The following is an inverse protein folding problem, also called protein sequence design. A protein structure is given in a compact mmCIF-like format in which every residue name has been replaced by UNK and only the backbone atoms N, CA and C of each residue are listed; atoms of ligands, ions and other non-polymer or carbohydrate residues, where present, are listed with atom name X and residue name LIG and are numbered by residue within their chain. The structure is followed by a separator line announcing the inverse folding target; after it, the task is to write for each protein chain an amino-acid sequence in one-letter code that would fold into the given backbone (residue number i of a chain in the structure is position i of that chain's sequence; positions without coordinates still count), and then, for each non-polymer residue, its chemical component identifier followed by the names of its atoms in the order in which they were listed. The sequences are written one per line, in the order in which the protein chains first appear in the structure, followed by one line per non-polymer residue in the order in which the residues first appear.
data_IF_759320225529
#
_entry.id   IF_759320225529
#
_cell.length_a   1.000
_cell.length_b   1.000
_cell.length_c   1.000
_cell.angle_alpha   90.00
_cell.angle_beta   90.00
_cell.angle_gamma   90.00
#
_symmetry.space_group_name_H-M   'P 1'
#
loop_
_entity.id
_entity.type
_entity.pdbx_description
1 polymer ?
2 non-polymer ?
3 water ?
#
# COMPACT_ATOMS: atom_id res chain seq x y z
N UNK A 22 -0.61 23.35 -1.78
CA UNK A 22 0.27 23.12 -2.92
C UNK A 22 1.74 23.17 -2.56
N UNK A 23 2.03 23.27 -1.27
CA UNK A 23 3.41 23.42 -0.86
C UNK A 23 4.01 22.23 -0.15
N UNK A 24 3.89 22.23 1.17
CA UNK A 24 4.48 21.18 1.99
C UNK A 24 3.62 19.92 1.93
N UNK A 25 4.18 18.84 2.49
CA UNK A 25 3.48 17.56 2.58
C UNK A 25 2.11 17.73 3.23
N UNK A 26 2.03 18.58 4.25
CA UNK A 26 0.78 18.76 4.97
C UNK A 26 -0.23 19.57 4.15
N UNK A 27 0.24 20.62 3.46
CA UNK A 27 -0.68 21.40 2.62
C UNK A 27 -1.19 20.57 1.47
N UNK A 28 -0.32 19.75 0.88
CA UNK A 28 -0.77 18.84 -0.16
C UNK A 28 -1.80 17.87 0.39
N UNK A 29 -1.60 17.44 1.64
CA UNK A 29 -2.58 16.57 2.30
C UNK A 29 -3.89 17.30 2.54
N UNK A 30 -3.83 18.58 2.91
CA UNK A 30 -5.06 19.33 3.10
C UNK A 30 -5.85 19.43 1.81
N UNK A 31 -5.15 19.61 0.69
CA UNK A 31 -5.82 19.70 -0.59
C UNK A 31 -6.42 18.36 -1.01
N UNK A 32 -5.70 17.25 -0.81
CA UNK A 32 -6.29 15.93 -1.02
C UNK A 32 -7.57 15.78 -0.20
N UNK A 33 -7.50 16.18 1.07
CA UNK A 33 -8.63 16.00 1.97
C UNK A 33 -9.86 16.76 1.47
N UNK A 34 -9.65 17.96 0.91
CA UNK A 34 -10.78 18.75 0.42
C UNK A 34 -11.36 18.16 -0.86
N UNK A 35 -10.51 17.72 -1.79
CA UNK A 35 -11.02 17.13 -3.02
C UNK A 35 -11.71 15.79 -2.75
N UNK A 36 -11.11 14.95 -1.91
CA UNK A 36 -11.72 13.68 -1.57
C UNK A 36 -13.07 13.89 -0.90
N UNK A 37 -13.16 14.91 -0.03
CA UNK A 37 -14.43 15.27 0.58
C UNK A 37 -15.46 15.65 -0.47
N UNK A 38 -15.06 16.51 -1.42
CA UNK A 38 -15.97 16.92 -2.48
C UNK A 38 -16.45 15.72 -3.29
N UNK A 39 -15.55 14.78 -3.59
CA UNK A 39 -15.96 13.57 -4.29
C UNK A 39 -16.81 12.65 -3.42
N UNK A 40 -16.72 12.77 -2.10
CA UNK A 40 -17.48 11.90 -1.22
C UNK A 40 -16.76 10.68 -0.70
N UNK A 41 -15.43 10.71 -0.64
CA UNK A 41 -14.63 9.62 -0.08
C UNK A 41 -14.49 9.84 1.42
N UNK A 42 -15.47 9.37 2.21
CA UNK A 42 -15.48 9.73 3.62
C UNK A 42 -14.38 9.03 4.40
N UNK A 43 -14.17 7.73 4.16
CA UNK A 43 -13.10 7.01 4.84
C UNK A 43 -11.74 7.63 4.54
N UNK A 44 -11.48 7.91 3.26
CA UNK A 44 -10.18 8.45 2.87
C UNK A 44 -9.98 9.84 3.45
N UNK A 45 -11.06 10.63 3.53
CA UNK A 45 -10.99 11.95 4.16
C UNK A 45 -10.48 11.83 5.59
N UNK A 46 -11.03 10.89 6.36
CA UNK A 46 -10.64 10.75 7.75
C UNK A 46 -9.22 10.21 7.90
N UNK A 47 -8.83 9.29 7.02
CA UNK A 47 -7.45 8.82 7.04
C UNK A 47 -6.48 9.95 6.72
N UNK A 48 -6.77 10.74 5.67
CA UNK A 48 -5.87 11.83 5.30
C UNK A 48 -5.79 12.86 6.41
N UNK A 49 -6.93 13.19 7.01
CA UNK A 49 -6.97 14.09 8.16
C UNK A 49 -6.08 13.58 9.29
N UNK A 50 -6.17 12.29 9.58
CA UNK A 50 -5.37 11.70 10.66
C UNK A 50 -3.90 11.64 10.28
N UNK A 51 -3.59 11.25 9.05
CA UNK A 51 -2.19 11.26 8.61
C UNK A 51 -1.61 12.67 8.74
N UNK A 52 -2.37 13.68 8.30
CA UNK A 52 -1.88 15.06 8.32
C UNK A 52 -1.58 15.53 9.74
N UNK A 53 -2.37 15.10 10.71
CA UNK A 53 -2.19 15.52 12.10
C UNK A 53 -1.25 14.61 12.89
N UNK A 54 -0.41 13.83 12.21
CA UNK A 54 0.35 12.78 12.88
C UNK A 54 1.70 13.27 13.39
N UNK A 55 2.17 12.62 14.45
CA UNK A 55 3.40 12.96 15.14
C UNK A 55 4.63 12.26 14.58
N UNK A 56 4.45 11.24 13.74
CA UNK A 56 5.55 10.41 13.30
C UNK A 56 5.11 9.62 12.07
N UNK A 57 6.10 9.22 11.27
CA UNK A 57 5.78 8.38 10.13
C UNK A 57 5.28 7.01 10.58
N UNK A 58 5.69 6.57 11.77
CA UNK A 58 5.17 5.34 12.35
C UNK A 58 3.68 5.44 12.63
N UNK A 59 3.22 6.59 13.14
CA UNK A 59 1.79 6.82 13.34
C UNK A 59 1.06 6.93 12.01
N UNK A 60 1.65 7.64 11.04
CA UNK A 60 1.02 7.81 9.73
C UNK A 60 0.72 6.47 9.09
N UNK A 61 1.70 5.56 9.15
CA UNK A 61 1.55 4.23 8.60
C UNK A 61 0.53 3.41 9.38
N UNK A 62 0.49 3.59 10.71
CA UNK A 62 -0.53 2.94 11.52
C UNK A 62 -1.93 3.33 11.05
N UNK A 63 -2.14 4.61 10.71
CA UNK A 63 -3.45 5.06 10.24
C UNK A 63 -3.78 4.46 8.88
N UNK A 64 -2.85 4.59 7.93
CA UNK A 64 -3.04 4.01 6.60
C UNK A 64 -3.49 2.55 6.69
N UNK A 65 -2.82 1.77 7.54
CA UNK A 65 -3.11 0.34 7.62
C UNK A 65 -4.53 0.10 8.12
N UNK A 66 -4.97 0.84 9.14
CA UNK A 66 -6.33 0.63 9.64
C UNK A 66 -7.36 0.94 8.56
N UNK A 67 -7.08 1.93 7.70
CA UNK A 67 -8.03 2.30 6.66
C UNK A 67 -7.90 1.43 5.41
N UNK A 68 -6.71 0.89 5.13
CA UNK A 68 -6.58 -0.11 4.06
C UNK A 68 -7.42 -1.35 4.36
N UNK A 69 -7.52 -1.73 5.63
CA UNK A 69 -8.34 -2.89 5.98
C UNK A 69 -9.79 -2.67 5.59
N UNK A 70 -10.29 -1.45 5.79
CA UNK A 70 -11.70 -1.12 5.58
C UNK A 70 -12.02 -0.98 4.09
N UNK A 71 -11.14 -0.32 3.33
CA UNK A 71 -11.38 -0.01 1.92
C UNK A 71 -10.11 -0.19 1.11
N UNK A 72 -9.75 -1.44 0.78
CA UNK A 72 -8.42 -1.71 0.21
C UNK A 72 -8.23 -1.19 -1.21
N UNK A 73 -9.30 -0.84 -1.92
CA UNK A 73 -9.19 -0.43 -3.31
C UNK A 73 -9.32 1.06 -3.50
N UNK A 74 -9.50 1.83 -2.44
CA UNK A 74 -9.67 3.27 -2.57
C UNK A 74 -8.40 3.89 -3.13
N UNK A 75 -8.55 4.70 -4.18
CA UNK A 75 -7.39 5.24 -4.88
C UNK A 75 -6.63 6.21 -3.99
N UNK A 76 -7.35 6.97 -3.17
CA UNK A 76 -6.69 7.93 -2.28
C UNK A 76 -5.87 7.19 -1.23
N UNK A 77 -6.45 6.15 -0.62
CA UNK A 77 -5.71 5.36 0.35
C UNK A 77 -4.48 4.70 -0.27
N UNK A 78 -4.58 4.21 -1.50
CA UNK A 78 -3.43 3.54 -2.12
C UNK A 78 -2.28 4.51 -2.35
N UNK A 79 -2.58 5.72 -2.82
CA UNK A 79 -1.51 6.69 -3.09
C UNK A 79 -0.95 7.25 -1.79
N UNK A 80 -1.82 7.50 -0.81
CA UNK A 80 -1.39 7.90 0.53
C UNK A 80 -0.43 6.89 1.13
N UNK A 81 -0.77 5.60 1.05
CA UNK A 81 0.14 4.58 1.54
C UNK A 81 1.50 4.70 0.87
N UNK A 82 1.51 4.84 -0.45
CA UNK A 82 2.79 4.93 -1.14
C UNK A 82 3.55 6.19 -0.72
N UNK A 83 2.86 7.33 -0.66
CA UNK A 83 3.53 8.57 -0.26
C UNK A 83 4.11 8.46 1.15
N UNK A 84 3.41 7.78 2.05
CA UNK A 84 3.92 7.64 3.42
C UNK A 84 5.14 6.73 3.44
N UNK A 85 5.13 5.66 2.64
CA UNK A 85 6.33 4.85 2.45
C UNK A 85 7.51 5.71 2.03
N UNK A 86 7.31 6.55 1.01
CA UNK A 86 8.39 7.39 0.52
C UNK A 86 8.88 8.34 1.60
N UNK A 87 7.95 8.98 2.31
CA UNK A 87 8.31 9.82 3.45
C UNK A 87 9.09 9.02 4.49
N UNK A 88 8.62 7.79 4.77
CA UNK A 88 9.34 6.89 5.67
C UNK A 88 10.79 6.68 5.25
N UNK A 89 11.06 6.63 3.94
CA UNK A 89 12.42 6.42 3.45
C UNK A 89 13.21 7.71 3.32
N UNK A 90 12.69 8.82 3.84
CA UNK A 90 13.37 10.08 3.67
C UNK A 90 13.31 10.64 2.27
N UNK A 91 12.45 10.10 1.41
CA UNK A 91 12.22 10.66 0.08
C UNK A 91 11.00 11.57 0.13
N UNK A 92 11.16 12.68 0.85
CA UNK A 92 10.05 13.60 1.05
C UNK A 92 9.61 14.23 -0.27
N UNK A 93 10.54 14.54 -1.17
CA UNK A 93 10.16 15.21 -2.41
C UNK A 93 9.42 14.26 -3.35
N UNK A 94 9.81 12.98 -3.40
CA UNK A 94 9.06 12.05 -4.23
C UNK A 94 7.68 11.79 -3.65
N UNK A 95 7.57 11.76 -2.31
CA UNK A 95 6.27 11.62 -1.66
C UNK A 95 5.34 12.77 -2.02
N UNK A 96 5.86 14.00 -1.98
CA UNK A 96 5.03 15.13 -2.38
C UNK A 96 4.61 15.01 -3.83
N UNK A 97 5.50 14.50 -4.69
CA UNK A 97 5.18 14.31 -6.10
C UNK A 97 4.04 13.31 -6.28
N UNK A 98 4.01 12.25 -5.46
CA UNK A 98 2.89 11.32 -5.48
C UNK A 98 1.58 12.04 -5.15
N UNK A 99 1.57 12.82 -4.07
CA UNK A 99 0.35 13.55 -3.71
C UNK A 99 -0.05 14.54 -4.79
N UNK A 100 0.93 15.16 -5.45
CA UNK A 100 0.61 16.09 -6.54
C UNK A 100 -0.05 15.37 -7.70
N UNK A 101 0.43 14.16 -8.02
CA UNK A 101 -0.24 13.35 -9.02
C UNK A 101 -1.63 12.94 -8.57
N UNK A 102 -1.80 12.61 -7.29
CA UNK A 102 -3.13 12.25 -6.80
C UNK A 102 -4.08 13.45 -6.88
N UNK A 103 -3.58 14.63 -6.52
CA UNK A 103 -4.42 15.83 -6.58
C UNK A 103 -4.88 16.08 -8.00
N UNK A 104 -3.98 15.89 -8.97
CA UNK A 104 -4.33 16.02 -10.38
C UNK A 104 -5.44 15.04 -10.78
N UNK A 105 -5.35 13.79 -10.32
CA UNK A 105 -6.38 12.81 -10.65
C UNK A 105 -7.73 13.18 -10.03
N UNK A 106 -7.72 13.61 -8.77
CA UNK A 106 -8.97 13.95 -8.09
C UNK A 106 -9.62 15.16 -8.74
N UNK A 107 -8.81 16.14 -9.15
CA UNK A 107 -9.33 17.29 -9.87
C UNK A 107 -9.86 16.90 -11.25
N UNK A 108 -9.41 15.77 -11.81
CA UNK A 108 -9.92 15.33 -13.10
C UNK A 108 -11.34 14.77 -12.98
N UNK A 109 -11.55 13.86 -12.02
CA UNK A 109 -12.88 13.30 -11.77
C UNK A 109 -13.87 14.35 -11.29
N UNK A 110 -13.38 15.49 -10.79
CA UNK A 110 -14.24 16.53 -10.25
C UNK A 110 -14.75 17.49 -11.31
N UNK A 111 -13.96 17.74 -12.35
CA UNK A 111 -14.33 18.70 -13.38
C UNK A 111 -14.15 18.10 -14.77
N UNK B 24 3.57 -21.53 7.41
CA UNK B 24 4.32 -20.36 7.84
C UNK B 24 4.13 -19.22 6.84
N UNK B 25 4.53 -18.01 7.25
CA UNK B 25 4.53 -16.85 6.36
C UNK B 25 5.33 -17.12 5.08
N UNK B 26 6.57 -17.59 5.23
CA UNK B 26 7.42 -17.86 4.07
C UNK B 26 6.86 -19.00 3.21
N UNK B 27 6.25 -20.01 3.83
CA UNK B 27 5.62 -21.07 3.04
C UNK B 27 4.41 -20.55 2.27
N UNK B 28 3.63 -19.66 2.89
CA UNK B 28 2.52 -19.05 2.19
C UNK B 28 3.02 -18.16 1.07
N UNK B 29 4.11 -17.43 1.32
CA UNK B 29 4.74 -16.64 0.26
C UNK B 29 5.14 -17.51 -0.92
N UNK B 30 5.66 -18.71 -0.65
CA UNK B 30 6.12 -19.59 -1.73
C UNK B 30 4.96 -20.06 -2.60
N UNK B 31 3.82 -20.39 -1.98
CA UNK B 31 2.64 -20.75 -2.75
C UNK B 31 2.13 -19.57 -3.58
N UNK B 32 2.08 -18.37 -3.00
CA UNK B 32 1.73 -17.16 -3.76
C UNK B 32 2.62 -17.03 -4.98
N UNK B 33 3.93 -17.19 -4.78
CA UNK B 33 4.87 -17.03 -5.88
C UNK B 33 4.62 -18.06 -6.97
N UNK B 34 4.33 -19.30 -6.59
CA UNK B 34 4.03 -20.33 -7.59
C UNK B 34 2.77 -20.00 -8.38
N UNK B 35 1.74 -19.49 -7.71
CA UNK B 35 0.49 -19.19 -8.41
C UNK B 35 0.63 -17.97 -9.31
N UNK B 36 1.32 -16.93 -8.82
CA UNK B 36 1.56 -15.76 -9.65
C UNK B 36 2.44 -16.09 -10.84
N UNK B 37 3.37 -17.03 -10.65
CA UNK B 37 4.19 -17.52 -11.76
C UNK B 37 3.33 -18.26 -12.77
N UNK B 38 2.50 -19.20 -12.29
CA UNK B 38 1.58 -19.89 -13.18
C UNK B 38 0.67 -18.91 -13.91
N UNK B 39 0.38 -17.77 -13.29
CA UNK B 39 -0.46 -16.75 -13.90
C UNK B 39 0.31 -15.78 -14.78
N UNK B 40 1.64 -15.84 -14.78
CA UNK B 40 2.41 -14.96 -15.63
C UNK B 40 2.65 -13.57 -15.07
N UNK B 41 2.63 -13.43 -13.74
CA UNK B 41 2.96 -12.17 -13.05
C UNK B 41 4.44 -12.15 -12.70
N UNK B 42 5.29 -11.67 -13.61
CA UNK B 42 6.71 -11.80 -13.29
C UNK B 42 7.21 -10.72 -12.33
N UNK B 43 6.70 -9.49 -12.40
CA UNK B 43 7.13 -8.49 -11.42
C UNK B 43 6.72 -8.90 -10.02
N UNK B 44 5.48 -9.38 -9.88
CA UNK B 44 5.02 -9.87 -8.59
C UNK B 44 5.88 -11.03 -8.12
N UNK B 45 6.23 -11.94 -9.02
CA UNK B 45 7.05 -13.09 -8.63
C UNK B 45 8.35 -12.61 -8.01
N UNK B 46 9.00 -11.63 -8.67
CA UNK B 46 10.27 -11.06 -8.20
C UNK B 46 10.15 -10.50 -6.79
N UNK B 47 9.09 -9.75 -6.51
CA UNK B 47 8.95 -9.09 -5.21
C UNK B 47 8.64 -10.10 -4.11
N UNK B 48 7.73 -11.03 -4.36
CA UNK B 48 7.42 -12.06 -3.38
C UNK B 48 8.67 -12.85 -3.02
N UNK B 49 9.43 -13.25 -4.05
CA UNK B 49 10.68 -13.97 -3.83
C UNK B 49 11.66 -13.14 -3.00
N UNK B 50 11.74 -11.85 -3.27
CA UNK B 50 12.67 -11.02 -2.51
C UNK B 50 12.18 -10.79 -1.08
N UNK B 51 10.86 -10.65 -0.90
CA UNK B 51 10.34 -10.53 0.46
C UNK B 51 10.55 -11.84 1.22
N UNK B 52 10.29 -12.98 0.56
CA UNK B 52 10.48 -14.30 1.16
C UNK B 52 11.91 -14.48 1.66
N UNK B 53 12.88 -13.90 0.96
CA UNK B 53 14.29 -14.02 1.31
C UNK B 53 14.81 -12.81 2.08
N UNK B 54 13.93 -11.92 2.52
CA UNK B 54 14.35 -10.75 3.28
C UNK B 54 14.76 -11.13 4.69
N UNK B 55 15.62 -10.31 5.27
CA UNK B 55 16.17 -10.55 6.60
C UNK B 55 15.39 -9.84 7.70
N UNK B 56 14.50 -8.92 7.33
CA UNK B 56 13.76 -8.14 8.32
C UNK B 56 12.55 -7.53 7.64
N UNK B 57 11.62 -7.03 8.46
CA UNK B 57 10.45 -6.36 7.93
C UNK B 57 10.82 -5.06 7.22
N UNK B 58 11.84 -4.36 7.72
CA UNK B 58 12.32 -3.15 7.06
C UNK B 58 12.71 -3.44 5.61
N UNK B 59 13.51 -4.47 5.39
CA UNK B 59 13.88 -4.87 4.04
C UNK B 59 12.66 -5.35 3.25
N UNK B 60 11.78 -6.14 3.87
CA UNK B 60 10.56 -6.58 3.19
C UNK B 60 9.80 -5.39 2.62
N UNK B 61 9.70 -4.33 3.41
CA UNK B 61 8.87 -3.21 3.05
C UNK B 61 9.56 -2.35 2.00
N UNK B 62 10.90 -2.21 2.10
CA UNK B 62 11.70 -1.61 1.04
C UNK B 62 11.45 -2.28 -0.30
N UNK B 63 11.40 -3.62 -0.32
CA UNK B 63 11.14 -4.34 -1.57
C UNK B 63 9.75 -4.04 -2.08
N UNK B 64 8.75 -4.12 -1.19
CA UNK B 64 7.38 -3.82 -1.60
C UNK B 64 7.31 -2.44 -2.25
N UNK B 65 7.95 -1.44 -1.64
CA UNK B 65 7.86 -0.07 -2.15
C UNK B 65 8.44 0.01 -3.56
N UNK B 66 9.59 -0.64 -3.79
CA UNK B 66 10.19 -0.61 -5.12
C UNK B 66 9.26 -1.21 -6.16
N UNK B 67 8.54 -2.27 -5.81
CA UNK B 67 7.70 -2.90 -6.82
C UNK B 67 6.35 -2.21 -6.94
N UNK B 68 5.84 -1.64 -5.83
CA UNK B 68 4.68 -0.76 -5.94
C UNK B 68 4.93 0.37 -6.93
N UNK B 69 6.16 0.89 -6.98
CA UNK B 69 6.46 1.94 -7.95
C UNK B 69 6.32 1.43 -9.38
N UNK B 70 6.62 0.16 -9.61
CA UNK B 70 6.65 -0.39 -10.96
C UNK B 70 5.28 -0.86 -11.43
N UNK B 71 4.45 -1.36 -10.52
CA UNK B 71 3.16 -1.95 -10.88
C UNK B 71 2.14 -1.65 -9.78
N UNK B 72 1.58 -0.44 -9.78
CA UNK B 72 0.72 -0.03 -8.64
C UNK B 72 -0.62 -0.74 -8.57
N UNK B 73 -1.11 -1.33 -9.67
CA UNK B 73 -2.43 -1.95 -9.71
C UNK B 73 -2.38 -3.45 -9.46
N UNK B 74 -1.19 -4.00 -9.29
CA UNK B 74 -1.03 -5.44 -9.19
C UNK B 74 -1.65 -5.94 -7.88
N UNK B 75 -2.53 -6.94 -7.98
CA UNK B 75 -3.24 -7.43 -6.80
C UNK B 75 -2.30 -8.18 -5.87
N UNK B 76 -1.29 -8.84 -6.42
CA UNK B 76 -0.35 -9.52 -5.53
C UNK B 76 0.45 -8.50 -4.74
N UNK B 77 0.95 -7.46 -5.41
CA UNK B 77 1.73 -6.45 -4.71
C UNK B 77 0.89 -5.76 -3.63
N UNK B 78 -0.38 -5.47 -3.93
CA UNK B 78 -1.21 -4.76 -2.96
C UNK B 78 -1.49 -5.61 -1.73
N UNK B 79 -1.76 -6.89 -1.92
CA UNK B 79 -1.99 -7.77 -0.79
C UNK B 79 -0.69 -8.05 -0.04
N UNK B 80 0.41 -8.22 -0.78
CA UNK B 80 1.72 -8.38 -0.15
C UNK B 80 2.09 -7.18 0.70
N UNK B 81 1.85 -5.96 0.18
CA UNK B 81 2.05 -4.76 0.99
C UNK B 81 1.26 -4.82 2.29
N UNK B 82 -0.02 -5.15 2.22
CA UNK B 82 -0.84 -5.08 3.43
C UNK B 82 -0.38 -6.13 4.44
N UNK B 83 0.01 -7.32 3.95
CA UNK B 83 0.48 -8.41 4.81
C UNK B 83 1.77 -8.04 5.52
N UNK B 84 2.69 -7.38 4.81
CA UNK B 84 3.95 -6.96 5.40
C UNK B 84 3.72 -5.88 6.45
N UNK B 85 2.76 -4.99 6.18
CA UNK B 85 2.31 -4.03 7.19
C UNK B 85 1.88 -4.74 8.46
N UNK B 86 1.05 -5.78 8.31
CA UNK B 86 0.54 -6.50 9.48
C UNK B 86 1.67 -7.23 10.19
N UNK B 87 2.58 -7.84 9.43
CA UNK B 87 3.76 -8.46 10.03
C UNK B 87 4.59 -7.42 10.78
N UNK B 88 4.75 -6.22 10.19
CA UNK B 88 5.48 -5.13 10.85
C UNK B 88 4.88 -4.78 12.21
N UNK B 89 3.56 -4.95 12.37
CA UNK B 89 2.85 -4.65 13.60
C UNK B 89 2.82 -5.82 14.56
N UNK B 90 3.53 -6.90 14.27
CA UNK B 90 3.45 -8.07 15.11
C UNK B 90 2.15 -8.81 14.99
N UNK B 91 1.34 -8.51 13.97
CA UNK B 91 0.09 -9.23 13.72
C UNK B 91 0.31 -10.28 12.63
N UNK B 92 1.13 -11.27 12.98
CA UNK B 92 1.57 -12.24 11.98
C UNK B 92 0.43 -13.16 11.54
N UNK B 93 -0.49 -13.49 12.45
CA UNK B 93 -1.63 -14.33 12.07
C UNK B 93 -2.51 -13.65 11.04
N UNK B 94 -2.83 -12.37 11.26
CA UNK B 94 -3.63 -11.64 10.27
C UNK B 94 -2.87 -11.50 8.96
N UNK B 95 -1.57 -11.23 9.03
CA UNK B 95 -0.74 -11.18 7.83
C UNK B 95 -0.87 -12.47 7.03
N UNK B 96 -0.82 -13.61 7.72
CA UNK B 96 -0.94 -14.89 7.01
C UNK B 96 -2.36 -15.10 6.48
N UNK B 97 -3.38 -14.63 7.20
CA UNK B 97 -4.74 -14.73 6.66
C UNK B 97 -4.89 -13.91 5.38
N UNK B 98 -4.21 -12.77 5.30
CA UNK B 98 -4.24 -11.99 4.06
C UNK B 98 -3.69 -12.81 2.90
N UNK B 99 -2.57 -13.52 3.11
CA UNK B 99 -1.99 -14.29 2.03
C UNK B 99 -2.85 -15.49 1.67
N UNK B 100 -3.50 -16.11 2.67
CA UNK B 100 -4.40 -17.22 2.38
C UNK B 100 -5.53 -16.78 1.46
N UNK B 101 -6.06 -15.58 1.70
CA UNK B 101 -7.07 -15.02 0.81
C UNK B 101 -6.49 -14.69 -0.57
N UNK B 102 -5.25 -14.20 -0.62
CA UNK B 102 -4.63 -13.95 -1.92
C UNK B 102 -4.43 -15.25 -2.69
N UNK B 103 -3.97 -16.30 -2.00
CA UNK B 103 -3.85 -17.63 -2.61
C UNK B 103 -5.19 -18.10 -3.17
N UNK B 104 -6.27 -17.92 -2.41
CA UNK B 104 -7.57 -18.34 -2.90
C UNK B 104 -7.98 -17.57 -4.15
N UNK B 105 -7.73 -16.26 -4.17
CA UNK B 105 -8.06 -15.46 -5.34
C UNK B 105 -7.22 -15.89 -6.55
N UNK B 106 -5.93 -16.13 -6.34
CA UNK B 106 -5.08 -16.59 -7.45
C UNK B 106 -5.56 -17.93 -7.97
N UNK B 107 -5.87 -18.85 -7.07
CA UNK B 107 -6.31 -20.17 -7.50
C UNK B 107 -7.58 -20.06 -8.34
N UNK B 108 -8.54 -19.25 -7.90
CA UNK B 108 -9.82 -19.15 -8.60
C UNK B 108 -9.66 -18.52 -9.97
N UNK B 109 -8.70 -17.60 -10.13
CA UNK B 109 -8.41 -17.10 -11.47
C UNK B 109 -7.82 -18.20 -12.34
N UNK B 110 -7.12 -19.17 -11.73
CA UNK B 110 -6.38 -20.20 -12.46
C UNK B 110 -7.20 -21.43 -12.80
N UNK B 111 -8.14 -21.83 -11.96
CA UNK B 111 -8.88 -23.05 -12.25
C UNK B 111 -9.99 -22.75 -13.23
X LIG C 1 2.02 0.07 2.31
#
# INVERSE_FOLDING_TARGET
MGHHHHHHHHSSGLEVLFQGPGGTFKELLEEVEKLAKQLGYEEAVEAVKKVKNSKSTREEMQIVVEYLRIDPDNIVLRKLDFAVHLKDQGKEEEAKKVLEKLIEELKKQLEE
MGHHHHHHHHSSGLEVLFQGPGGTFKELLEEVEKLAKQLGYEEAVEAVKKVKNSKSTREEMQIVVEYLRIDPDNIVLRKLDFAVHLKDQGKEEEAKKVLEKLIEELKKQLEE
ZN ZN
#
